data_IF_038039410843
#
_entry.id   IF_038039410843
#
_cell.length_a   1.000
_cell.length_b   1.000
_cell.length_c   1.000
_cell.angle_alpha   90.00
_cell.angle_beta   90.00
_cell.angle_gamma   90.00
#
_symmetry.space_group_name_H-M   'P 1'
#
loop_
_entity.id
_entity.type
_entity.pdbx_description
1 polymer ?
#
# COMPACT_ATOMS: atom_id res chain seq x y z
N UNK A 1 -31.65 -30.94 -70.61
CA UNK A 1 -31.77 -29.42 -70.91
C UNK A 1 -32.38 -29.46 -69.28
N UNK A 2 -32.30 -28.52 -68.15
CA UNK A 2 -31.21 -27.44 -68.02
C UNK A 2 -30.77 -27.28 -66.63
N UNK A 3 -29.82 -26.65 -67.04
CA UNK A 3 -29.25 -25.84 -66.15
C UNK A 3 -29.52 -25.42 -65.12
N UNK A 4 -28.49 -25.25 -64.26
CA UNK A 4 -27.53 -25.15 -62.95
C UNK A 4 -27.59 -23.68 -63.01
N UNK A 5 -27.99 -23.14 -61.67
CA UNK A 5 -27.69 -22.40 -60.73
C UNK A 5 -26.90 -22.45 -59.41
N UNK A 6 -25.72 -21.89 -59.71
CA UNK A 6 -25.23 -21.94 -58.45
C UNK A 6 -24.68 -20.57 -57.93
N UNK A 7 -25.12 -20.36 -57.04
CA UNK A 7 -24.75 -19.28 -55.66
C UNK A 7 -24.61 -19.36 -54.89
N UNK A 8 -23.02 -19.38 -54.41
CA UNK A 8 -22.30 -20.26 -53.26
C UNK A 8 -22.21 -18.18 -52.78
N UNK A 9 -23.06 -18.62 -51.83
CA UNK A 9 -22.96 -17.25 -50.47
C UNK A 9 -21.57 -17.69 -49.82
N UNK A 10 -20.55 -17.01 -50.15
CA UNK A 10 -19.37 -17.08 -49.29
C UNK A 10 -19.74 -15.80 -48.14
N UNK A 11 -19.79 -16.20 -47.02
CA UNK A 11 -19.94 -15.46 -45.69
C UNK A 11 -18.82 -15.55 -45.02
N UNK A 12 -18.09 -15.18 -44.96
CA UNK A 12 -16.30 -15.13 -44.14
C UNK A 12 -16.77 -15.07 -42.79
N UNK A 13 -16.72 -16.11 -42.20
CA UNK A 13 -16.22 -15.67 -40.53
C UNK A 13 -14.73 -14.92 -40.35
N UNK A 14 -14.72 -13.71 -40.36
CA UNK A 14 -13.54 -13.20 -39.57
C UNK A 14 -13.98 -12.18 -38.90
N UNK A 15 -14.58 -12.58 -37.54
CA UNK A 15 -14.73 -11.82 -36.31
C UNK A 15 -14.19 -12.34 -34.78
N UNK A 16 -13.78 -13.85 -34.68
CA UNK A 16 -13.91 -14.46 -33.51
C UNK A 16 -12.40 -14.52 -33.09
N UNK A 17 -11.21 -14.10 -33.90
CA UNK A 17 -9.61 -14.13 -33.19
C UNK A 17 -9.31 -12.79 -32.91
N UNK A 18 -9.53 -11.52 -33.10
CA UNK A 18 -9.32 -10.35 -33.06
C UNK A 18 -9.02 -9.70 -31.26
N UNK A 19 -10.57 -9.92 -30.90
CA UNK A 19 -10.84 -9.76 -30.10
C UNK A 19 -10.38 -10.40 -28.47
N UNK A 20 -10.05 -11.24 -28.23
CA UNK A 20 -9.04 -12.13 -27.40
C UNK A 20 -7.07 -11.15 -27.39
N UNK A 21 -7.22 -10.73 -28.64
CA UNK A 21 -5.80 -10.35 -28.89
C UNK A 21 -5.65 -8.79 -28.34
N UNK A 22 -6.65 -8.06 -28.78
CA UNK A 22 -6.64 -6.29 -28.58
C UNK A 22 -7.12 -6.37 -26.70
N UNK A 23 -8.05 -7.50 -26.22
CA UNK A 23 -7.78 -7.48 -25.04
C UNK A 23 -6.74 -7.56 -24.16
N UNK A 24 -5.86 -8.75 -24.60
CA UNK A 24 -5.00 -8.72 -23.98
C UNK A 24 -3.56 -7.55 -24.47
N UNK A 25 -3.68 -7.06 -25.66
CA UNK A 25 -2.56 -5.81 -25.77
C UNK A 25 -3.18 -4.69 -24.81
N UNK A 26 -4.89 -4.54 -24.32
CA UNK A 26 -5.09 -3.64 -23.59
C UNK A 26 -4.69 -3.57 -22.02
N UNK A 27 -4.39 -4.95 -21.77
CA UNK A 27 -4.11 -5.43 -20.39
C UNK A 27 -2.64 -5.48 -20.38
N UNK A 28 -1.88 -5.15 -21.24
CA UNK A 28 -0.20 -5.44 -21.07
C UNK A 28 0.20 -3.46 -21.41
N UNK A 29 -1.14 -3.06 -22.15
CA UNK A 29 -0.87 -1.35 -21.98
C UNK A 29 -0.84 -0.88 -20.84
N UNK A 30 -2.02 -1.04 -20.04
CA UNK A 30 -2.52 -1.01 -18.83
C UNK A 30 -1.54 -0.95 -17.69
N UNK A 31 -1.05 -2.07 -17.62
CA UNK A 31 -0.16 -2.65 -16.63
C UNK A 31 1.47 -1.97 -16.87
N UNK A 32 2.16 -1.62 -18.12
CA UNK A 32 2.97 -0.67 -18.57
C UNK A 32 2.84 0.83 -18.41
N UNK A 33 1.43 1.32 -18.13
CA UNK A 33 1.32 2.65 -17.73
C UNK A 33 1.22 2.93 -15.98
N UNK A 34 0.98 1.78 -15.63
CA UNK A 34 0.73 1.66 -13.91
C UNK A 34 2.08 1.07 -13.51
N UNK A 35 3.55 0.50 -14.10
CA UNK A 35 4.46 0.49 -13.70
C UNK A 35 5.24 1.62 -14.19
N UNK A 36 5.02 3.05 -14.95
CA UNK A 36 5.98 3.88 -15.46
C UNK A 36 5.41 4.85 -14.59
N UNK A 37 4.51 5.10 -14.23
CA UNK A 37 3.18 5.83 -13.18
C UNK A 37 3.67 5.69 -12.02
N UNK A 38 3.78 4.45 -11.42
CA UNK A 38 4.28 4.50 -9.92
C UNK A 38 6.23 4.91 -9.74
N UNK A 39 6.94 4.56 -11.02
CA UNK A 39 8.25 5.02 -11.17
C UNK A 39 8.07 6.72 -10.70
N UNK A 40 7.88 7.23 -11.56
CA UNK A 40 7.61 8.51 -11.89
C UNK A 40 6.75 9.41 -10.46
N UNK A 41 5.56 8.60 -10.28
CA UNK A 41 5.41 9.29 -8.75
C UNK A 41 5.91 9.14 -8.03
N UNK A 42 6.98 7.84 -7.62
CA UNK A 42 7.99 8.07 -6.66
C UNK A 42 9.05 8.86 -6.31
N UNK A 43 9.34 9.11 -8.12
CA UNK A 43 10.47 10.20 -8.43
C UNK A 43 10.37 11.55 -8.23
N UNK A 44 9.08 12.25 -8.73
CA UNK A 44 8.53 13.70 -9.17
C UNK A 44 7.08 13.76 -8.53
N UNK A 45 6.60 12.99 -7.45
CA UNK A 45 5.91 13.09 -6.57
C UNK A 45 4.29 12.82 -7.12
N UNK A 46 2.85 13.36 -6.76
CA UNK A 46 1.63 12.74 -7.51
C UNK A 46 1.56 13.66 -8.79
N UNK A 47 1.92 14.90 -8.79
CA UNK A 47 2.12 16.06 -9.84
C UNK A 47 2.74 15.61 -11.36
N UNK A 48 3.58 14.11 -10.94
CA UNK A 48 4.29 13.60 -12.31
C UNK A 48 3.88 14.17 -13.36
N UNK A 49 4.10 14.57 -14.81
CA UNK A 49 3.48 14.72 -16.19
C UNK A 49 3.39 13.67 -16.57
N UNK A 50 2.13 13.57 -17.10
CA UNK A 50 1.60 12.22 -17.91
C UNK A 50 2.26 11.86 -19.09
N UNK A 51 2.57 13.42 -19.52
CA UNK A 51 3.27 13.12 -20.77
C UNK A 51 4.43 12.35 -20.78
N UNK A 52 5.37 12.49 -19.60
CA UNK A 52 6.28 11.42 -19.31
C UNK A 52 6.08 10.29 -18.87
N UNK A 53 5.03 10.39 -17.94
CA UNK A 53 4.32 8.70 -17.85
C UNK A 53 4.04 7.60 -19.17
N UNK A 54 3.70 8.57 -20.15
CA UNK A 54 2.87 7.52 -21.23
C UNK A 54 4.63 7.14 -22.15
N UNK A 55 5.25 8.09 -22.27
CA UNK A 55 6.81 7.89 -22.87
C UNK A 55 7.53 6.99 -21.92
N UNK A 56 7.04 6.92 -20.99
CA UNK A 56 8.28 6.12 -20.03
C UNK A 56 7.50 4.81 -20.39
N UNK A 57 6.35 4.57 -20.43
CA UNK A 57 5.10 3.28 -20.57
C UNK A 57 5.54 2.79 -22.04
N UNK A 58 5.99 3.47 -23.17
CA UNK A 58 6.02 3.40 -24.86
C UNK A 58 4.79 3.75 -25.34
N UNK A 59 4.16 4.29 -24.79
CA UNK A 59 2.64 4.02 -25.53
C UNK A 59 2.45 5.65 -25.28
N UNK A 60 1.00 5.98 -26.71
CA UNK A 60 0.89 7.39 -26.99
C UNK A 60 0.02 8.07 -25.90
N UNK A 61 0.14 9.26 -25.38
CA UNK A 61 -0.86 9.89 -24.87
C UNK A 61 -2.10 9.65 -24.63
N UNK A 62 -3.24 9.41 -26.02
CA UNK A 62 -4.07 9.17 -26.34
C UNK A 62 -4.56 8.10 -25.93
N UNK A 63 -3.47 6.87 -25.29
CA UNK A 63 -3.90 5.41 -24.48
C UNK A 63 -3.92 5.51 -23.20
N UNK A 64 -2.90 6.29 -22.85
CA UNK A 64 -3.32 6.54 -21.37
C UNK A 64 -4.22 6.97 -21.10
N UNK A 65 -5.38 8.36 -21.69
CA UNK A 65 -6.41 8.77 -21.28
C UNK A 65 -7.25 7.76 -21.56
N UNK A 66 -7.29 6.70 -22.48
CA UNK A 66 -8.32 5.75 -22.85
C UNK A 66 -8.11 4.73 -21.94
N UNK A 67 -7.17 4.80 -21.10
CA UNK A 67 -7.19 3.81 -19.77
C UNK A 67 -7.25 4.56 -18.43
N UNK A 68 -7.07 5.86 -18.12
CA UNK A 68 -7.31 6.54 -17.41
C UNK A 68 -7.58 7.72 -17.46
N UNK A 69 -8.82 8.55 -17.45
CA UNK A 69 -9.64 9.52 -17.81
C UNK A 69 -9.05 10.93 -17.53
N UNK A 70 -8.76 10.45 -16.22
CA UNK A 70 -8.33 11.78 -15.36
C UNK A 70 -6.95 11.20 -14.70
N UNK A 71 -6.30 12.06 -13.95
CA UNK A 71 -4.80 12.44 -13.14
C UNK A 71 -5.20 11.14 -12.04
N UNK A 72 -6.31 11.62 -11.69
CA UNK A 72 -6.54 10.51 -10.34
C UNK A 72 -7.09 9.55 -10.32
N UNK A 73 -7.59 8.78 -11.90
CA UNK A 73 -7.79 7.93 -12.20
C UNK A 73 -6.81 6.79 -12.33
N UNK A 74 -5.42 7.19 -13.07
CA UNK A 74 -4.21 6.92 -12.90
C UNK A 74 -3.36 6.54 -11.48
N UNK A 75 -3.59 7.58 -10.46
CA UNK A 75 -3.28 7.68 -9.41
C UNK A 75 -3.85 7.07 -8.45
N UNK A 76 -5.52 6.55 -8.42
CA UNK A 76 -6.49 5.57 -7.81
C UNK A 76 -5.84 4.17 -8.32
N UNK A 77 -5.27 3.67 -10.20
CA UNK A 77 -4.81 2.56 -10.44
C UNK A 77 -3.37 2.28 -9.92
N UNK A 78 -2.63 3.19 -9.71
CA UNK A 78 -1.23 2.75 -9.12
C UNK A 78 -1.52 2.48 -7.87
N UNK A 79 -2.27 3.17 -7.09
CA UNK A 79 -2.18 2.63 -5.50
C UNK A 79 -3.20 1.58 -5.20
N UNK A 80 -4.07 0.54 -5.83
CA UNK A 80 -4.73 -0.38 -5.93
C UNK A 80 -3.55 -0.87 -6.53
N UNK A 81 -2.79 -1.22 -7.44
CA UNK A 81 -1.79 -1.93 -7.91
C UNK A 81 -0.49 -2.20 -6.79
N UNK A 82 -0.33 -1.20 -6.31
CA UNK A 82 0.97 -1.07 -4.93
C UNK A 82 0.13 -2.45 -3.93
N UNK A 83 -1.18 -2.01 -3.12
CA UNK A 83 -1.75 -2.97 -2.81
C UNK A 83 -2.09 -4.32 -2.87
N UNK A 84 -2.12 -4.48 -4.55
CA UNK A 84 -2.62 -5.96 -4.84
C UNK A 84 -1.11 -6.67 -4.48
N UNK A 85 0.18 -6.10 -5.16
CA UNK A 85 1.63 -6.15 -5.14
C UNK A 85 1.48 -6.78 -3.99
N UNK A 86 1.74 -5.64 -2.83
CA UNK A 86 1.81 -6.50 -1.38
C UNK A 86 1.14 -7.59 -1.05
N UNK A 87 -0.12 -7.50 -1.37
CA UNK A 87 -1.17 -8.90 -0.89
C UNK A 87 -0.73 -9.89 -1.92
N UNK A 88 -0.06 -9.58 -2.40
CA UNK A 88 -0.05 -11.27 -3.42
C UNK A 88 1.85 -11.35 -3.10
N UNK A 89 2.90 -11.31 -2.70
CA UNK A 89 3.77 -11.29 -1.97
C UNK A 89 3.92 -11.87 -0.63
N UNK A 90 2.70 -11.25 0.02
CA UNK A 90 2.46 -11.90 1.49
C UNK A 90 1.68 -13.28 0.87
N UNK A 91 0.86 -13.44 0.00
CA UNK A 91 0.13 -14.74 -0.36
C UNK A 91 1.37 -16.02 -0.90
N UNK A 92 2.39 -15.57 -1.40
CA UNK A 92 3.44 -16.11 -2.35
C UNK A 92 4.41 -16.75 -1.28
N UNK A 93 4.35 -15.57 0.40
CA UNK A 93 5.08 -16.12 1.46
C UNK A 93 5.02 -17.13 2.24
N UNK A 94 3.51 -17.15 2.17
CA UNK A 94 2.72 -18.35 2.60
C UNK A 94 2.36 -20.21 2.17
N UNK A 95 2.99 -20.85 3.23
CA UNK A 95 3.42 -21.85 2.17
C UNK A 95 5.23 -22.46 1.79
N UNK A 96 6.15 -21.02 1.29
CA UNK A 96 6.83 -21.37 0.68
C UNK A 96 8.17 -20.77 1.84
N UNK A 97 7.66 -20.38 3.01
CA UNK A 97 8.88 -20.16 4.14
C UNK A 97 8.17 -19.78 5.42
N UNK A 98 8.88 -20.22 6.79
CA UNK A 98 8.27 -20.56 7.76
C UNK A 98 7.37 -19.56 8.60
N UNK A 99 6.42 -19.87 9.09
CA UNK A 99 5.63 -18.89 8.95
C UNK A 99 5.53 -17.48 9.82
N UNK A 100 6.76 -17.46 10.59
CA UNK A 100 7.24 -16.31 11.64
C UNK A 100 8.21 -15.64 10.10
N UNK A 101 8.43 -16.10 9.18
CA UNK A 101 9.27 -15.13 8.21
C UNK A 101 8.57 -15.01 7.16
N UNK A 102 7.45 -15.42 6.86
CA UNK A 102 6.02 -14.84 5.76
C UNK A 102 5.69 -13.69 6.64
N UNK A 103 5.42 -13.50 8.19
CA UNK A 103 4.62 -12.59 9.10
C UNK A 103 5.70 -11.35 8.58
N UNK A 104 6.82 -11.72 9.03
CA UNK A 104 8.00 -10.57 9.30
C UNK A 104 8.63 -9.90 7.79
N UNK A 105 8.47 -10.94 6.71
CA UNK A 105 8.39 -10.42 5.29
C UNK A 105 7.45 -9.26 5.03
N UNK A 106 6.40 -9.78 5.01
CA UNK A 106 5.50 -9.03 4.81
C UNK A 106 4.83 -7.78 5.62
N UNK A 107 5.38 -7.90 6.49
CA UNK A 107 5.36 -6.54 7.74
C UNK A 107 6.41 -5.63 6.78
N UNK A 108 7.29 -5.95 6.86
CA UNK A 108 8.55 -4.91 5.77
C UNK A 108 7.74 -4.25 4.52
N UNK A 109 7.52 -5.57 3.91
CA UNK A 109 6.86 -5.13 2.65
C UNK A 109 5.57 -3.85 2.72
N UNK A 110 4.94 -4.32 3.90
CA UNK A 110 3.88 -3.00 4.42
C UNK A 110 4.53 -1.78 4.52
N UNK A 111 5.40 -1.95 5.36
CA UNK A 111 6.31 -0.62 5.77
C UNK A 111 7.05 -0.21 4.31
N UNK A 112 7.70 -0.48 3.96
CA UNK A 112 8.22 0.04 3.03
C UNK A 112 6.65 0.59 1.30
N UNK A 113 5.66 -0.46 1.13
CA UNK A 113 4.67 0.68 0.88
C UNK A 113 4.36 1.50 1.79
N UNK A 114 4.46 1.85 2.71
CA UNK A 114 3.82 3.02 3.62
C UNK A 114 4.46 4.23 3.19
N UNK A 115 5.91 3.96 2.95
CA UNK A 115 7.38 5.10 3.25
C UNK A 115 6.99 5.21 1.27
N UNK A 116 7.05 4.87 0.47
CA UNK A 116 6.79 5.20 -0.84
C UNK A 116 5.39 5.91 -1.18
N UNK A 117 4.15 5.42 -0.62
CA UNK A 117 3.04 6.00 -1.04
C UNK A 117 2.21 7.47 -0.85
N UNK A 118 3.15 7.68 0.50
CA UNK A 118 3.14 9.15 0.94
C UNK A 118 2.07 10.31 0.25
N UNK A 119 3.50 10.73 -1.26
CA UNK A 119 2.53 11.97 -1.39
C UNK A 119 1.51 11.00 -2.42
N UNK A 120 0.91 10.14 -2.80
CA UNK A 120 -0.15 9.64 -3.54
C UNK A 120 -0.63 9.32 -2.20
N UNK A 121 -0.73 8.67 -1.36
CA UNK A 121 -1.74 8.58 -0.58
C UNK A 121 -2.56 9.65 0.00
N UNK A 122 -1.66 11.05 -0.10
CA UNK A 122 -2.71 12.28 0.43
C UNK A 122 -2.63 13.01 -0.83
N UNK A 123 -2.29 13.06 -1.72
CA UNK A 123 -2.89 13.47 -3.17
C UNK A 123 -4.39 12.79 -3.54
N UNK A 124 -4.69 11.75 -3.43
CA UNK A 124 -6.15 10.53 -3.20
C UNK A 124 -7.13 11.16 -2.07
N UNK A 125 -6.66 11.48 -1.24
CA UNK A 125 -7.37 11.46 0.12
C UNK A 125 -7.74 13.44 0.03
N UNK A 126 -6.92 13.95 -0.56
CA UNK A 126 -7.39 15.40 -1.05
C UNK A 126 -8.10 15.37 -2.27
N UNK A 127 -8.28 14.53 -3.16
CA UNK A 127 -8.43 14.74 -3.76
C UNK A 127 -10.29 14.06 -3.98
N UNK A 128 -10.09 12.56 -3.52
CA UNK A 128 -11.25 11.80 -3.09
C UNK A 128 -12.13 11.75 -2.09
N UNK A 129 -11.55 12.13 -0.88
CA UNK A 129 -11.96 12.13 0.83
C UNK A 129 -11.29 11.21 1.04
N UNK A 130 -10.96 11.10 2.41
CA UNK A 130 -10.67 9.76 3.44
C UNK A 130 -11.46 8.79 3.51
N UNK A 131 -12.28 9.03 3.08
CA UNK A 131 -13.74 7.82 3.52
C UNK A 131 -14.17 7.14 1.83
N UNK A 132 -13.43 7.35 1.00
CA UNK A 132 -13.41 6.83 -0.16
C UNK A 132 -13.53 5.39 -0.44
N UNK A 133 -14.65 5.01 -1.06
CA UNK A 133 -14.85 3.63 -1.33
C UNK A 133 -12.97 2.98 -1.90
N UNK A 134 -12.27 3.49 -2.01
CA UNK A 134 -10.90 3.21 -3.12
C UNK A 134 -10.40 2.81 -1.71
N UNK A 135 -10.03 3.46 -0.78
CA UNK A 135 -8.86 3.94 0.48
C UNK A 135 -10.17 2.96 1.04
N UNK A 136 -10.97 2.89 1.19
CA UNK A 136 -11.87 1.64 2.71
C UNK A 136 -11.22 -0.06 2.00
N UNK A 137 -11.60 0.04 0.85
CA UNK A 137 -11.22 -1.18 -0.14
C UNK A 137 -9.67 -1.69 0.26
N UNK A 138 -8.71 -0.77 -0.36
CA UNK A 138 -7.47 -0.81 -0.37
C UNK A 138 -7.15 -1.29 1.12
N UNK A 139 -7.88 -0.50 2.57
CA UNK A 139 -7.19 -1.11 3.90
C UNK A 139 -7.62 -2.04 4.53
N UNK A 140 -8.78 -2.57 4.30
CA UNK A 140 -9.44 -3.59 4.23
C UNK A 140 -8.57 -4.76 3.82
N UNK A 141 -8.38 -4.85 2.78
CA UNK A 141 -7.24 -6.08 1.78
C UNK A 141 -6.48 -6.48 2.49
N UNK A 142 -5.26 -5.36 2.72
CA UNK A 142 -4.09 -4.93 3.38
C UNK A 142 -4.15 -5.76 4.99
N UNK A 143 -5.52 -5.29 5.88
CA UNK A 143 -5.55 -5.83 6.89
C UNK A 143 -6.26 -7.38 6.49
N UNK A 144 -6.90 -7.54 5.59
CA UNK A 144 -7.22 -9.40 5.47
C UNK A 144 -6.25 -10.34 5.39
N UNK A 145 -5.22 -9.37 4.50
CA UNK A 145 -3.67 -10.60 4.36
C UNK A 145 -3.35 -10.55 5.28
N UNK A 146 -2.78 -9.06 6.23
CA UNK A 146 -2.22 -9.61 7.65
C UNK A 146 -2.55 -10.21 8.40
N UNK A 147 -3.92 -10.57 9.00
CA UNK A 147 -4.49 -11.14 10.13
C UNK A 147 -4.96 -12.77 9.50
N UNK A 148 -4.36 -12.97 7.92
CA UNK A 148 -3.83 -14.32 7.77
C UNK A 148 -2.63 -14.36 8.26
N UNK A 149 -2.02 -14.12 7.55
CA UNK A 149 -0.55 -14.17 8.20
C UNK A 149 0.06 -14.29 9.67
N UNK A 150 -0.95 -13.55 10.45
CA UNK A 150 -0.57 -13.40 11.93
C UNK A 150 -1.25 -14.33 12.08
N UNK A 151 -2.25 -14.64 11.80
CA UNK A 151 -3.13 -16.12 12.18
C UNK A 151 -2.33 -17.37 11.83
N UNK A 152 -1.77 -17.44 10.83
CA UNK A 152 -0.81 -18.50 10.52
C UNK A 152 0.09 -18.74 11.75
N UNK A 153 0.70 -18.06 11.61
CA UNK A 153 1.67 -17.72 12.65
C UNK A 153 1.92 -17.63 14.33
N UNK A 154 0.84 -17.17 14.59
CA UNK A 154 -0.09 -17.54 16.20
C UNK A 154 -0.02 -19.16 16.38
N UNK A 155 -0.86 -19.62 15.26
CA UNK A 155 -1.64 -21.10 14.95
C UNK A 155 0.06 -22.06 15.24
N UNK A 156 0.92 -21.57 14.49
CA UNK A 156 2.53 -22.48 14.58
C UNK A 156 3.15 -21.96 16.20
N UNK A 157 2.46 -21.42 16.75
CA UNK A 157 3.22 -20.90 18.21
C UNK A 157 4.61 -20.05 18.32
N UNK A 158 4.52 -19.46 16.80
CA UNK A 158 5.77 -18.33 16.04
C UNK A 158 5.56 -17.00 16.99
N UNK A 159 4.30 -16.94 17.07
CA UNK A 159 4.34 -15.77 17.56
C UNK A 159 3.26 -15.15 18.57
N UNK A 160 2.83 -14.14 19.75
CA UNK A 160 1.71 -14.13 20.81
C UNK A 160 0.86 -14.30 20.20
N UNK A 161 -0.36 -14.57 21.03
CA UNK A 161 -1.79 -14.76 20.17
C UNK A 161 -2.86 -13.69 20.73
N UNK A 162 -2.02 -12.51 21.68
CA UNK A 162 -2.90 -11.08 22.05
C UNK A 162 -2.70 -10.01 21.26
N UNK A 163 -2.26 -10.23 20.28
CA UNK A 163 -2.08 -9.38 19.29
C UNK A 163 -2.84 -9.24 18.43
N UNK A 164 -3.45 -8.13 17.56
CA UNK A 164 -4.14 -8.76 16.21
C UNK A 164 -3.55 -7.10 15.01
N UNK A 165 -3.82 -7.91 14.05
CA UNK A 165 -3.58 -7.37 13.09
C UNK A 165 -3.55 -5.67 13.00
N UNK A 166 -4.80 -5.34 13.35
CA UNK A 166 -4.95 -4.07 14.01
C UNK A 166 -3.64 -3.11 14.18
N UNK A 167 -2.99 -3.80 15.82
CA UNK A 167 -1.92 -3.41 16.43
C UNK A 167 -0.99 -3.26 15.39
N UNK A 168 -0.63 -4.22 15.37
CA UNK A 168 0.48 -4.59 13.68
C UNK A 168 0.64 -3.57 13.05
N UNK A 169 -0.26 -3.14 12.21
CA UNK A 169 -0.82 -1.71 11.35
C UNK A 169 -0.25 -0.22 11.62
N UNK A 170 -0.82 -0.20 13.37
CA UNK A 170 -0.83 0.87 13.87
C UNK A 170 1.25 1.19 14.36
N UNK A 171 1.41 0.14 14.54
CA UNK A 171 2.67 -0.15 15.08
C UNK A 171 3.51 0.87 14.03
N UNK A 172 3.43 -0.77 12.81
CA UNK A 172 4.11 -0.08 11.50
C UNK A 172 3.86 1.36 11.13
N UNK A 173 3.18 1.59 11.01
CA UNK A 173 2.41 3.01 10.89
C UNK A 173 3.55 4.18 11.62
N UNK A 174 3.28 4.09 12.94
CA UNK A 174 3.72 4.81 13.78
C UNK A 174 5.24 4.55 13.73
N UNK A 175 5.95 3.47 13.64
CA UNK A 175 7.14 3.50 13.50
C UNK A 175 7.92 4.51 11.98
N UNK A 176 6.73 3.66 10.50
CA UNK A 176 6.93 4.43 9.32
C UNK A 176 6.80 6.18 9.40
N UNK A 177 6.38 6.69 10.46
CA UNK A 177 6.22 7.84 10.71
C UNK A 177 7.28 8.38 11.51
N UNK A 178 7.78 8.23 12.42
CA UNK A 178 8.73 8.45 13.44
C UNK A 178 10.47 8.55 13.01
N UNK A 179 10.10 7.67 11.92
CA UNK A 179 11.44 7.65 11.18
C UNK A 179 11.31 8.25 9.48
N UNK A 180 10.66 9.37 9.41
CA UNK A 180 10.45 10.09 8.45
C UNK A 180 11.98 10.81 8.25
N UNK A 181 12.52 11.55 9.39
CA UNK A 181 13.74 12.16 9.09
C UNK A 181 14.72 11.15 9.23
N UNK A 182 14.71 9.75 9.40
CA UNK A 182 15.94 8.94 9.68
C UNK A 182 15.25 7.58 9.02
N UNK A 183 15.01 7.20 8.09
CA UNK A 183 15.15 6.34 6.84
C UNK A 183 16.12 5.44 7.32
N UNK A 184 17.15 5.24 7.37
CA UNK A 184 18.13 4.16 8.17
C UNK A 184 17.26 3.48 9.46
N UNK A 185 16.59 4.08 10.40
CA UNK A 185 16.35 3.10 11.41
C UNK A 185 14.93 2.77 11.16
N UNK A 186 14.43 2.39 10.01
CA UNK A 186 13.19 1.86 9.91
C UNK A 186 13.34 0.69 9.97
N UNK A 187 14.47 -0.08 9.45
CA UNK A 187 14.54 -1.61 9.35
C UNK A 187 15.26 -1.76 10.82
N UNK A 188 15.47 -1.27 11.81
CA UNK A 188 16.24 -1.45 13.29
C UNK A 188 14.85 -1.54 13.95
N UNK A 189 14.03 -0.59 13.86
CA UNK A 189 12.66 -0.75 14.64
C UNK A 189 11.91 -1.21 14.62
N UNK A 190 11.49 -1.85 13.21
CA UNK A 190 10.18 -2.78 12.88
C UNK A 190 11.15 -4.32 13.33
N UNK A 191 12.40 -4.65 13.60
CA UNK A 191 13.01 -5.56 14.05
C UNK A 191 12.68 -5.72 15.63
N UNK A 192 13.28 -4.74 15.65
CA UNK A 192 12.59 -4.70 17.63
C UNK A 192 10.90 -4.84 18.07
N UNK A 193 9.82 -4.28 17.18
CA UNK A 193 8.84 -5.17 16.86
C UNK A 193 8.57 -6.47 16.97
N UNK A 194 8.82 -6.57 15.35
CA UNK A 194 8.93 -7.97 15.47
C UNK A 194 9.70 -9.18 16.20
N UNK A 195 10.25 -8.53 17.00
CA UNK A 195 11.53 -9.67 18.30
C UNK A 195 10.13 -9.50 19.33
N UNK A 196 9.91 -8.07 19.94
CA UNK A 196 8.65 -7.97 21.02
C UNK A 196 7.83 -9.34 20.70
N UNK A 197 7.05 -9.39 19.71
CA UNK A 197 5.97 -10.12 18.89
C UNK A 197 6.22 -11.60 18.99
N UNK A 198 7.63 -12.13 19.09
CA UNK A 198 7.91 -13.65 19.43
C UNK A 198 7.12 -13.80 20.60
N UNK A 199 7.03 -15.73 20.95
CA UNK A 199 6.58 -16.22 22.14
C UNK A 199 5.09 -16.01 22.83
N UNK A 200 5.01 -16.89 23.53
CA UNK A 200 3.74 -16.42 24.68
C UNK A 200 3.01 -15.09 24.84
N UNK A 201 1.63 -15.29 24.75
CA UNK A 201 1.12 -13.82 25.12
C UNK A 201 1.63 -13.68 26.39
N UNK A 202 1.86 -11.94 26.21
CA UNK A 202 1.96 -11.69 28.48
C UNK A 202 1.27 -11.62 29.22
N UNK A 203 1.05 -11.90 30.10
CA UNK A 203 -0.10 -12.15 31.26
C UNK A 203 -0.27 -10.73 31.15
N UNK A 204 -1.67 -10.50 31.02
CA UNK A 204 -2.45 -8.99 31.07
C UNK A 204 -1.50 -8.46 32.33
N UNK A 205 -0.83 -7.05 31.86
CA UNK A 205 -0.28 -6.52 32.94
C UNK A 205 -1.55 -5.87 34.12
N UNK A 206 -1.95 -6.50 35.11
CA UNK A 206 -2.22 -5.89 36.12
C UNK A 206 -2.09 -4.49 36.42
N UNK A 207 -3.03 -3.72 35.74
CA UNK A 207 -2.72 -2.25 36.56
C UNK A 207 -3.63 -2.18 37.58
N UNK A 208 -3.07 -2.06 38.63
CA UNK A 208 -3.63 -2.28 39.90
C UNK A 208 -4.12 -0.59 40.01
N UNK A 209 -5.54 -0.66 40.51
CA UNK A 209 -5.88 0.86 40.75
C UNK A 209 -5.27 1.41 41.71
N UNK A 210 -4.69 2.47 41.17
CA UNK A 210 -4.25 3.68 42.14
C UNK A 210 -3.16 4.04 42.31
N UNK A 211 -2.48 3.70 40.36
CA UNK A 211 -0.84 4.88 40.78
C UNK A 211 -1.23 5.65 39.19
N UNK A 212 -1.34 6.62 40.06
CA UNK A 212 -1.75 8.08 38.84
C UNK A 212 0.06 7.92 38.87
N UNK A 213 0.10 8.33 37.09
CA UNK A 213 1.28 8.56 36.40
C UNK A 213 1.84 9.93 37.01
N UNK A 214 2.96 9.81 38.22
CA UNK A 214 3.61 10.98 38.60
C UNK A 214 4.07 12.21 36.80
N UNK A 215 2.96 13.16 36.79
CA UNK A 215 3.31 14.39 35.82
C UNK A 215 4.64 14.31 36.27
N UNK A 216 5.05 14.48 34.90
CA UNK A 216 7.18 14.78 35.13
C UNK A 216 6.71 16.37 34.46
N UNK A 217 6.96 17.37 35.39
CA UNK A 217 7.22 18.46 35.38
C UNK A 217 8.56 19.00 34.63
N UNK A 218 8.71 19.66 33.52
CA UNK A 218 9.42 19.84 32.96
C UNK A 218 10.29 21.15 34.21
N UNK A 219 11.49 21.16 34.28
CA UNK A 219 12.28 22.17 35.36
C UNK A 219 11.68 23.53 34.21
N UNK A 220 11.11 24.28 35.54
CA UNK A 220 10.98 25.49 34.95
C UNK A 220 12.11 26.70 34.38
N UNK A 221 11.84 27.46 33.44
CA UNK A 221 12.66 28.79 32.87
C UNK A 221 12.19 29.59 33.87
N UNK A 222 12.76 29.74 34.46
CA UNK A 222 13.22 31.19 35.29
C UNK A 222 13.19 32.43 34.42
N UNK A 223 12.12 32.72 34.71
CA UNK A 223 11.72 34.32 33.90
C UNK A 223 12.05 35.26 35.44
N UNK A 224 12.96 35.89 34.31
CA UNK A 224 14.00 36.86 35.36
C UNK A 224 13.04 38.57 35.04
N UNK A 225 12.59 38.99 36.26
CA UNK A 225 11.95 40.00 36.08
C UNK A 225 12.64 41.23 36.04
N UNK A 226 12.84 41.81 35.18
CA UNK A 226 13.47 42.91 35.05
C UNK A 226 12.58 44.46 35.76
N UNK A 227 12.93 44.68 36.89
CA UNK A 227 12.92 45.95 37.30
C UNK A 227 12.83 47.25 36.44
N UNK A 228 12.09 47.97 36.50
CA UNK A 228 11.91 49.34 35.49
C UNK A 228 12.15 49.98 36.46
N UNK A 229 13.24 51.10 37.27
CA UNK A 229 12.83 52.11 38.15
C UNK A 229 11.94 53.06 37.48
N UNK A 230 11.02 54.10 37.87
CA UNK A 230 10.06 55.24 37.78
C UNK A 230 11.07 56.49 37.71
N UNK A 231 10.62 57.45 36.88
CA UNK A 231 10.36 58.61 36.99
C UNK A 231 9.84 59.44 36.09
#
# INVERSE_FOLDING_TARGET
>A
MDMIDKTRSDAGDSGTGDEPRMRADARRSRAKLLEAATAAFAENGADAPLEDIARRAGVGIGTLYRHFPTRTDLQAGVFRSQVDAVCATADELIGNVPPEQAFAGSVRAIAAYLITKRGLAKALVDSLGKDSELISVCSMRMRDTLDRLLNHAQQAGALRADVTAHDVLRLVHGIVMATEQAPQDTDRLLGMMLDGLRGPAAAPVSTAPGTTPAVITAPGTTAQAATVPGQ
#
